data_IF_064780604981
#
_entry.id   IF_064780604981
#
_cell.length_a   1.000
_cell.length_b   1.000
_cell.length_c   1.000
_cell.angle_alpha   90.00
_cell.angle_beta   90.00
_cell.angle_gamma   90.00
#
_symmetry.space_group_name_H-M   'P 1'
#
loop_
_entity.id
_entity.type
_entity.pdbx_description
1 polymer ?
#
# COMPACT_ATOMS: atom_id res chain seq x y z
N UNK A 1 0.98 -34.54 -6.66
CA UNK A 1 0.26 -33.77 -7.47
C UNK A 1 -0.72 -32.61 -6.48
N UNK A 2 0.58 -31.92 -5.97
CA UNK A 2 -0.95 -30.93 -5.07
C UNK A 2 -1.89 -30.17 -5.75
N UNK A 3 -2.91 -30.36 -4.81
CA UNK A 3 -3.87 -29.84 -6.08
C UNK A 3 -3.94 -27.64 -5.46
N UNK A 4 -4.75 -27.42 -6.51
CA UNK A 4 -5.05 -25.64 -6.40
C UNK A 4 -3.66 -24.63 -6.47
N UNK A 5 -3.85 -24.07 -7.04
CA UNK A 5 -2.38 -22.73 -7.98
C UNK A 5 -2.53 -21.58 -6.76
N UNK A 6 -1.93 -22.06 -5.96
CA UNK A 6 -1.59 -21.10 -4.61
C UNK A 6 -0.24 -20.82 -5.10
N UNK A 7 -0.33 -18.96 -5.41
CA UNK A 7 0.68 -18.68 -5.77
C UNK A 7 1.59 -18.26 -4.22
N UNK A 8 2.87 -18.20 -4.98
CA UNK A 8 4.07 -17.98 -3.82
C UNK A 8 4.19 -16.83 -3.84
N UNK A 9 3.95 -16.19 -2.90
CA UNK A 9 3.85 -14.47 -2.41
C UNK A 9 5.05 -14.18 -1.69
N UNK A 10 5.94 -15.39 -1.12
CA UNK A 10 7.10 -14.61 -0.82
C UNK A 10 7.91 -14.00 -0.93
N UNK A 11 8.18 -13.60 -2.42
CA UNK A 11 8.89 -12.18 -3.43
C UNK A 11 8.42 -11.14 -2.83
N UNK A 12 6.90 -11.17 -2.71
CA UNK A 12 6.67 -9.79 -3.19
C UNK A 12 7.08 -8.81 -2.22
N UNK A 13 6.78 -7.61 -2.41
CA UNK A 13 7.35 -6.83 -1.56
C UNK A 13 5.89 -5.24 -1.63
N UNK A 14 5.26 -5.02 -1.25
CA UNK A 14 3.79 -4.26 -1.06
C UNK A 14 4.65 -3.17 0.11
N UNK A 15 4.06 -1.77 -0.32
CA UNK A 15 3.82 -1.02 0.18
C UNK A 15 2.45 -0.96 0.57
N UNK A 16 1.84 -1.07 2.37
CA UNK A 16 0.39 -0.55 2.70
C UNK A 16 0.62 0.78 3.17
N UNK A 17 -0.26 1.74 2.85
CA UNK A 17 0.03 3.36 2.98
C UNK A 17 -1.44 3.25 3.77
N UNK A 18 -1.44 3.72 5.30
CA UNK A 18 -2.50 3.70 5.85
C UNK A 18 -2.18 4.42 7.26
N UNK A 19 -3.18 5.47 7.38
CA UNK A 19 -3.05 5.99 9.01
C UNK A 19 -3.49 5.93 10.16
N UNK A 20 -4.42 4.83 10.08
CA UNK A 20 -4.79 4.35 10.94
C UNK A 20 -4.46 3.12 11.46
N UNK A 21 -3.29 2.95 12.85
CA UNK A 21 -2.48 1.66 13.23
C UNK A 21 -3.11 0.57 13.34
N UNK A 22 -4.48 0.50 13.83
CA UNK A 22 -5.37 -0.64 14.03
C UNK A 22 -5.74 -1.26 12.59
N UNK A 23 -6.44 -0.26 11.33
CA UNK A 23 -5.88 -1.07 9.93
C UNK A 23 -5.14 -1.29 9.45
N UNK A 24 -4.11 -0.58 9.92
CA UNK A 24 -2.65 -1.15 8.99
C UNK A 24 -2.19 -2.26 9.58
N UNK A 25 -2.26 -2.84 11.65
CA UNK A 25 -1.85 -3.84 11.48
C UNK A 25 -2.92 -5.01 11.12
N UNK A 26 -3.71 -4.81 11.00
CA UNK A 26 -5.16 -5.58 10.45
C UNK A 26 -4.50 -6.44 9.01
N UNK A 27 -4.69 -5.20 8.42
CA UNK A 27 -3.89 -5.87 7.05
C UNK A 27 -2.92 -6.03 6.94
N UNK A 28 -2.08 -5.89 7.48
CA UNK A 28 -0.43 -6.28 7.29
C UNK A 28 -0.53 -7.49 7.62
N UNK A 29 -1.57 -8.13 8.92
CA UNK A 29 -1.33 -9.88 9.46
C UNK A 29 -2.08 -10.27 8.22
N UNK A 30 -2.90 -9.48 7.47
CA UNK A 30 -3.69 -10.25 6.68
C UNK A 30 -2.82 -11.05 5.27
N UNK A 31 -1.53 -9.83 5.03
CA UNK A 31 -1.00 -10.30 4.14
C UNK A 31 0.32 -10.85 4.10
N UNK A 32 0.78 -10.92 5.56
CA UNK A 32 1.43 -12.31 6.43
C UNK A 32 0.92 -13.29 5.98
N UNK A 33 -0.19 -13.49 6.64
CA UNK A 33 -1.09 -14.94 6.69
C UNK A 33 -1.46 -15.38 5.02
N UNK A 34 -1.32 -14.64 3.97
CA UNK A 34 -1.21 -14.64 2.73
C UNK A 34 -0.23 -15.31 2.23
N UNK A 35 1.15 -14.90 3.00
CA UNK A 35 1.98 -15.74 2.97
C UNK A 35 3.21 -14.38 2.07
N UNK A 36 3.18 -13.43 2.22
CA UNK A 36 3.60 -12.29 1.35
C UNK A 36 4.72 -11.83 2.34
N UNK A 37 6.11 -11.82 1.46
CA UNK A 37 6.80 -12.01 2.01
C UNK A 37 7.55 -10.68 2.91
N UNK A 38 7.30 -9.66 2.22
CA UNK A 38 7.69 -8.19 2.54
C UNK A 38 6.80 -7.25 2.32
N UNK A 39 6.21 -6.52 3.42
CA UNK A 39 5.21 -5.46 3.52
C UNK A 39 6.31 -4.46 4.33
N UNK A 40 6.11 -3.13 3.76
CA UNK A 40 6.82 -1.77 3.93
C UNK A 40 5.39 -1.20 4.31
N UNK A 41 5.61 0.29 5.17
CA UNK A 41 4.37 0.63 5.90
C UNK A 41 4.48 1.82 6.19
N UNK A 42 3.62 2.59 5.31
CA UNK A 42 3.77 4.64 5.62
C UNK A 42 2.22 4.89 6.21
N UNK A 43 2.07 5.44 7.03
CA UNK A 43 1.81 5.98 7.97
C UNK A 43 0.70 7.29 6.71
N UNK A 44 0.87 7.79 5.69
CA UNK A 44 0.49 8.83 5.12
C UNK A 44 1.36 8.69 3.96
N UNK A 45 0.71 10.15 2.56
CA UNK A 45 1.50 9.99 1.39
C UNK A 45 2.94 10.56 1.72
N UNK A 46 3.15 11.12 2.63
CA UNK A 46 4.51 11.67 2.61
C UNK A 46 5.43 10.52 2.70
N UNK A 47 5.83 9.60 4.03
CA UNK A 47 6.35 8.28 4.53
C UNK A 47 6.39 7.83 2.44
N UNK A 48 4.75 7.35 2.37
CA UNK A 48 5.10 6.34 1.23
C UNK A 48 5.83 7.01 -0.18
N UNK A 49 5.66 8.31 -0.35
CA UNK A 49 6.95 9.01 -1.54
C UNK A 49 8.58 8.83 -1.02
N UNK A 50 8.24 8.76 0.26
CA UNK A 50 10.05 8.66 0.74
C UNK A 50 10.44 7.19 0.73
N UNK A 51 9.69 6.64 1.06
CA UNK A 51 9.99 5.02 0.83
C UNK A 51 9.96 4.67 -0.82
N UNK A 52 9.39 5.09 -1.81
CA UNK A 52 8.77 5.00 -3.21
C UNK A 52 10.61 5.42 -3.70
N UNK A 53 10.92 6.40 -3.25
CA UNK A 53 12.18 7.40 -3.53
C UNK A 53 13.35 6.61 -3.50
N UNK A 54 13.54 5.51 -2.12
CA UNK A 54 14.47 5.00 -1.68
C UNK A 54 13.92 3.27 -2.10
N UNK A 55 13.37 3.31 -3.00
CA UNK A 55 13.19 2.13 -3.82
C UNK A 55 13.76 2.63 -5.42
N UNK A 56 14.34 3.24 -5.42
CA UNK A 56 14.87 3.57 -6.73
C UNK A 56 16.32 3.04 -7.09
N UNK A 57 16.72 2.82 -5.96
CA UNK A 57 18.56 2.26 -6.47
C UNK A 57 18.94 1.00 -6.03
N UNK A 58 18.80 0.24 -6.97
CA UNK A 58 18.80 -1.36 -7.55
C UNK A 58 20.58 -1.58 -6.95
N UNK A 59 21.41 -1.08 -6.37
CA UNK A 59 22.27 -1.48 -5.87
C UNK A 59 22.18 -0.54 -3.94
N UNK A 60 21.23 0.18 -3.81
CA UNK A 60 21.29 0.33 -2.26
C UNK A 60 20.68 -0.19 -1.23
N UNK A 61 21.46 -1.19 -0.84
CA UNK A 61 20.78 -2.19 0.08
C UNK A 61 19.97 -2.77 1.17
N UNK A 62 18.77 -1.88 1.05
CA UNK A 62 16.98 -1.26 1.37
C UNK A 62 16.43 -1.69 0.80
N UNK A 63 16.41 -1.35 -0.82
CA UNK A 63 15.10 -1.15 -1.73
C UNK A 63 14.92 -2.50 -2.72
N UNK A 64 14.64 -3.21 -2.29
CA UNK A 64 13.57 -4.36 -3.30
C UNK A 64 12.70 -3.82 -4.46
N UNK A 65 12.67 -3.96 -5.60
CA UNK A 65 11.24 -3.14 -6.44
C UNK A 65 10.19 -3.80 -5.81
N UNK A 66 9.64 -2.32 -5.35
CA UNK A 66 8.19 -2.93 -5.12
C UNK A 66 7.17 -3.22 -5.93
N UNK A 67 6.03 -4.68 -5.80
CA UNK A 67 5.25 -5.44 -6.96
C UNK A 67 3.64 -4.79 -6.97
N UNK A 68 3.31 -3.93 -5.69
CA UNK A 68 2.36 -3.67 -5.16
C UNK A 68 2.11 -2.03 -4.18
N UNK A 69 1.40 -1.23 -3.94
CA UNK A 69 1.12 -0.71 -3.90
C UNK A 69 -0.74 -0.79 -2.79
N UNK A 70 -0.75 -0.60 -1.64
CA UNK A 70 -2.31 -0.71 -1.38
C UNK A 70 -2.47 0.30 -0.40
N UNK A 71 -3.51 1.47 -0.59
CA UNK A 71 -3.05 2.79 -0.07
C UNK A 71 -4.22 2.64 0.30
N UNK A 72 -5.07 3.31 1.84
CA UNK A 72 -6.18 4.15 1.90
C UNK A 72 -6.21 5.77 1.17
N UNK A 73 -7.74 5.64 1.02
CA UNK A 73 -7.90 7.09 0.03
C UNK A 73 -7.94 7.95 0.80
N UNK A 74 -8.18 8.42 2.12
CA UNK A 74 -8.65 9.39 2.88
C UNK A 74 -7.77 9.62 4.21
N UNK A 75 -6.57 10.28 3.95
CA UNK A 75 -5.47 10.37 4.82
C UNK A 75 -4.97 11.81 4.56
N UNK A 76 -3.95 12.01 5.63
CA UNK A 76 -3.19 13.45 6.11
C UNK A 76 -1.49 13.46 6.42
N UNK A 77 -1.17 14.19 5.63
CA UNK A 77 -1.02 15.21 5.38
C UNK A 77 -1.57 15.43 3.58
N UNK A 78 -0.95 14.07 3.14
CA UNK A 78 -1.21 13.69 1.27
C UNK A 78 -2.20 12.47 1.59
N UNK A 79 -3.28 12.35 0.76
CA UNK A 79 -4.29 11.59 0.60
C UNK A 79 -4.00 11.00 -0.23
N UNK A 80 -4.43 9.67 -0.62
CA UNK A 80 -4.17 8.39 -1.45
C UNK A 80 -4.43 8.69 -2.84
N UNK A 81 -5.12 9.59 -3.34
CA UNK A 81 -5.67 10.13 -4.71
C UNK A 81 -4.37 11.30 -5.41
N UNK A 82 -3.92 11.66 -4.18
CA UNK A 82 -2.77 13.06 -4.63
C UNK A 82 -1.37 12.03 -4.76
N UNK A 83 -1.32 11.05 -3.87
CA UNK A 83 0.02 9.81 -4.00
C UNK A 83 -0.07 9.18 -5.47
N UNK A 84 -1.42 8.45 -5.79
CA UNK A 84 -1.90 7.90 -6.65
C UNK A 84 -1.17 9.12 -8.26
N UNK A 85 -1.79 10.13 -7.92
CA UNK A 85 -1.11 10.95 -9.07
C UNK A 85 0.33 10.89 -9.24
N UNK A 86 0.81 11.01 -7.75
CA UNK A 86 2.43 11.22 -7.83
C UNK A 86 3.28 10.34 -8.19
N UNK A 87 2.24 8.89 -8.05
CA UNK A 87 3.03 7.47 -8.67
C UNK A 87 2.89 7.38 -10.29
N UNK A 88 1.76 8.14 -10.52
CA UNK A 88 2.14 8.28 -12.39
C UNK A 88 2.46 9.50 -12.87
N UNK A 89 2.74 10.14 -12.29
CA UNK A 89 3.30 11.74 -13.17
C UNK A 89 4.31 12.36 -12.89
N UNK A 90 4.66 11.62 -11.53
CA UNK A 90 5.85 12.54 -10.74
C UNK A 90 7.04 12.06 -11.53
N UNK A 91 7.78 12.99 -11.61
CA UNK A 91 9.24 13.61 -12.32
C UNK A 91 10.28 12.47 -10.79
N UNK A 92 9.84 12.34 -10.00
CA UNK A 92 10.56 11.27 -8.84
C UNK A 92 10.14 9.87 -8.45
N UNK A 93 9.19 9.56 -9.39
CA UNK A 93 8.33 8.24 -9.32
C UNK A 93 9.08 7.57 -10.11
N UNK A 94 9.17 5.79 -8.69
CA UNK A 94 10.44 4.77 -9.88
C UNK A 94 9.84 3.82 -10.90
N UNK A 95 8.16 3.82 -10.32
CA UNK A 95 7.75 3.01 -11.58
C UNK A 95 6.26 3.57 -11.68
N UNK A 96 5.62 4.16 -12.93
CA UNK A 96 4.43 4.65 -13.14
C UNK A 96 3.63 3.80 -13.37
N UNK A 97 4.09 2.49 -14.04
CA UNK A 97 3.18 1.52 -13.95
C UNK A 97 3.02 0.71 -12.57
N UNK A 98 3.40 1.02 -11.53
CA UNK A 98 3.36 0.17 -10.19
C UNK A 98 1.69 -0.50 -9.87
N UNK A 99 1.59 -1.76 -10.07
CA UNK A 99 -0.23 -2.18 -9.74
C UNK A 99 -0.42 -0.87 -7.96
N UNK A 100 -1.63 -0.82 -8.02
CA UNK A 100 -1.95 0.53 -7.19
C UNK A 100 -3.36 -0.16 -6.98
N UNK A 101 -3.69 -0.45 -5.07
CA UNK A 101 -5.40 -0.64 -4.77
C UNK A 101 -5.58 0.61 -4.23
N UNK A 102 -6.48 0.65 -4.16
CA UNK A 102 -7.41 2.23 -3.22
C UNK A 102 -7.84 1.13 -2.40
N UNK A 103 -7.66 1.48 -0.98
CA UNK A 103 -8.86 1.19 0.16
C UNK A 103 -10.20 2.13 -0.11
N UNK A 104 -11.55 1.87 -0.06
CA UNK A 104 -11.95 2.96 0.62
C UNK A 104 -13.17 2.35 1.43
N UNK A 105 -13.04 3.38 2.26
CA UNK A 105 -14.69 3.01 3.45
C UNK A 105 -15.77 3.48 3.35
N UNK A 106 -16.36 3.35 1.79
CA UNK A 106 -17.18 3.74 1.36
C UNK A 106 -18.27 2.97 2.15
N UNK A 107 -18.62 2.55 2.80
CA UNK A 107 -19.37 1.28 3.61
C UNK A 107 -19.62 1.56 5.02
N UNK A 108 -18.53 2.42 5.92
CA UNK A 108 -18.24 2.75 6.70
C UNK A 108 -18.87 4.18 6.53
N UNK A 109 -18.86 5.05 5.81
CA UNK A 109 -19.71 6.54 5.86
C UNK A 109 -21.16 6.46 5.91
N UNK A 110 -21.57 5.17 4.84
CA UNK A 110 -22.90 4.83 5.07
C UNK A 110 -23.70 4.32 6.69
N UNK A 111 -22.49 3.19 7.22
CA UNK A 111 -23.45 2.86 8.27
C UNK A 111 -23.05 4.05 9.31
N UNK A 112 -21.71 5.01 9.49
CA UNK A 112 -22.22 6.24 10.30
C UNK A 112 -22.82 7.18 10.19
N UNK A 113 -23.71 7.48 9.10
CA UNK A 113 -24.81 8.19 8.68
C UNK A 113 -26.04 7.37 8.95
N UNK A 114 -26.46 6.16 9.06
CA UNK A 114 -27.45 5.48 9.75
C UNK A 114 -27.69 5.22 11.08
N UNK A 115 -26.04 5.44 11.60
CA UNK A 115 -25.89 5.11 13.01
C UNK A 115 -25.97 6.75 14.00
N UNK A 116 -25.96 7.88 13.78
CA UNK A 116 -26.49 8.60 13.59
C UNK A 116 -28.15 9.03 14.01
N UNK A 117 -28.74 8.84 13.24
CA UNK A 117 -29.98 8.63 13.46
C UNK A 117 -30.48 7.79 14.27
#
# INVERSE_FOLDING_TARGET
MPADGAYDLGRFNILLVEDSQYILSVVDDLLRYMGVGNVLKARDGVEAIELLKQSRDPYGGAGSRLDLIISDMVMAPIDGLVLLRWVREGKESPDRFLPFIMMSGAADDENVQKARD
#
